data_IF_565302321369
#
_entry.id   IF_565302321369
#
_cell.length_a   1.000
_cell.length_b   1.000
_cell.length_c   1.000
_cell.angle_alpha   90.00
_cell.angle_beta   90.00
_cell.angle_gamma   90.00
#
_symmetry.space_group_name_H-M   'P 1'
#
loop_
_entity.id
_entity.type
_entity.pdbx_description
1 polymer ?
#
# COMPACT_ATOMS: atom_id res chain seq x y z
N UNK A 1 74.88 -28.31 22.84
CA UNK A 1 73.84 -28.69 23.01
C UNK A 1 72.64 -27.71 23.25
N UNK A 2 71.81 -27.72 22.43
CA UNK A 2 70.81 -26.55 22.64
C UNK A 2 69.59 -27.12 23.40
N UNK A 3 69.03 -26.34 23.81
CA UNK A 3 67.88 -27.04 25.12
C UNK A 3 66.53 -26.87 23.76
N UNK A 4 65.53 -28.12 24.26
CA UNK A 4 64.54 -28.23 24.08
C UNK A 4 63.80 -27.20 24.75
N UNK A 5 62.83 -26.44 23.62
CA UNK A 5 61.47 -25.04 23.93
C UNK A 5 60.35 -26.25 23.69
N UNK A 6 60.00 -25.99 24.92
CA UNK A 6 58.37 -27.13 25.11
C UNK A 6 57.38 -25.90 23.99
N UNK A 7 56.80 -26.49 23.17
CA UNK A 7 55.72 -25.91 22.44
C UNK A 7 54.93 -25.79 23.12
N UNK A 8 54.11 -24.56 23.69
CA UNK A 8 52.61 -24.84 24.47
C UNK A 8 51.58 -25.26 23.27
N UNK A 9 50.57 -26.01 24.00
CA UNK A 9 49.15 -26.68 22.81
C UNK A 9 48.72 -25.37 22.38
N UNK A 10 48.16 -24.88 21.47
CA UNK A 10 47.20 -24.01 21.37
C UNK A 10 45.85 -24.61 21.36
N UNK A 11 44.87 -24.04 22.14
CA UNK A 11 43.48 -24.65 22.12
C UNK A 11 42.69 -24.57 21.05
N UNK A 12 42.36 -25.50 20.56
CA UNK A 12 41.66 -25.34 19.26
C UNK A 12 40.78 -24.38 18.97
N UNK A 13 40.51 -23.77 18.23
CA UNK A 13 39.21 -23.07 17.88
C UNK A 13 38.75 -23.83 17.04
N UNK A 14 37.99 -24.66 16.97
CA UNK A 14 36.63 -25.20 15.65
C UNK A 14 36.66 -24.33 14.25
N UNK A 15 37.69 -23.99 13.25
CA UNK A 15 37.41 -23.68 12.41
C UNK A 15 36.29 -24.38 11.68
N UNK A 16 35.15 -23.62 11.94
CA UNK A 16 33.73 -24.25 10.91
C UNK A 16 34.52 -24.25 9.40
N UNK A 17 34.71 -25.31 9.04
CA UNK A 17 34.63 -25.31 7.21
C UNK A 17 33.80 -24.68 6.22
N UNK A 18 34.13 -23.62 6.32
CA UNK A 18 33.29 -22.77 5.29
C UNK A 18 33.08 -23.34 3.74
N UNK A 19 32.42 -23.46 3.81
CA UNK A 19 31.42 -24.10 2.47
C UNK A 19 31.62 -23.34 1.74
N UNK A 20 33.09 -23.46 0.93
CA UNK A 20 33.28 -22.67 -0.39
C UNK A 20 31.75 -22.91 -2.05
N UNK A 21 31.10 -23.67 -1.28
CA UNK A 21 29.51 -23.86 -2.26
C UNK A 21 28.61 -23.02 -2.04
N UNK A 22 28.67 -22.46 -0.78
CA UNK A 22 27.55 -20.58 -0.31
C UNK A 22 28.68 -20.03 -0.79
N UNK A 23 29.17 -19.50 -2.27
CA UNK A 23 28.92 -18.12 -2.61
C UNK A 23 28.03 -17.58 -2.46
N UNK A 24 27.71 -16.42 -1.24
CA UNK A 24 26.51 -15.55 -1.08
C UNK A 24 26.38 -15.25 -2.90
N UNK A 25 24.79 -15.56 -2.96
CA UNK A 25 24.28 -15.09 -4.52
C UNK A 25 24.64 -13.34 -4.52
N UNK A 26 25.91 -12.92 -5.30
CA UNK A 26 26.10 -11.60 -5.46
C UNK A 26 24.84 -10.73 -5.89
N UNK A 27 24.21 -9.62 -5.11
CA UNK A 27 23.63 -9.10 -5.90
C UNK A 27 24.05 -8.30 -7.11
N UNK A 28 23.44 -7.79 -8.00
CA UNK A 28 23.27 -7.45 -9.85
C UNK A 28 22.47 -6.09 -9.22
N UNK A 29 23.50 -5.59 -10.02
CA UNK A 29 23.48 -3.92 -9.96
C UNK A 29 21.83 -3.59 -11.34
N UNK A 30 21.09 -2.96 -10.56
CA UNK A 30 20.17 -2.55 -11.39
C UNK A 30 19.96 -1.25 -11.44
N UNK A 31 20.72 -0.22 -11.45
CA UNK A 31 20.71 1.10 -11.42
C UNK A 31 19.18 1.61 -10.47
N UNK A 32 18.68 2.44 -11.25
CA UNK A 32 17.69 3.71 -10.56
C UNK A 32 16.96 2.74 -10.72
N UNK A 33 15.85 2.17 -9.41
CA UNK A 33 14.78 1.34 -9.94
C UNK A 33 13.97 1.53 -8.41
N UNK A 34 12.53 1.98 -8.82
CA UNK A 34 12.04 1.83 -7.44
C UNK A 34 11.55 1.05 -7.04
N UNK A 35 12.45 0.19 -5.94
CA UNK A 35 11.72 -0.95 -5.37
C UNK A 35 11.38 -0.83 -4.37
N UNK A 36 9.99 -0.49 -4.12
CA UNK A 36 9.53 -0.71 -2.97
C UNK A 36 8.22 -1.83 -3.97
N UNK A 37 7.87 -2.67 -2.59
CA UNK A 37 6.89 -3.83 -2.80
C UNK A 37 6.65 -4.93 -1.77
N UNK A 38 5.33 -4.77 -1.02
CA UNK A 38 4.48 -4.86 -2.11
C UNK A 38 3.50 -3.09 -2.25
N UNK A 39 3.19 -2.49 -3.26
CA UNK A 39 2.49 -1.77 -3.37
C UNK A 39 0.86 -1.53 -2.98
N UNK A 40 0.03 -0.85 -2.64
CA UNK A 40 -1.36 -1.01 -2.36
C UNK A 40 -1.67 -0.63 -3.81
N UNK A 41 -2.98 -1.05 -3.82
CA UNK A 41 -4.11 -0.71 -4.63
C UNK A 41 -4.82 0.21 -4.07
N UNK A 42 -5.11 1.48 -4.60
CA UNK A 42 -5.70 2.70 -3.70
C UNK A 42 -6.77 3.24 -4.59
N UNK A 43 -8.22 3.20 -4.49
CA UNK A 43 -9.38 3.21 -5.38
C UNK A 43 -9.60 4.83 -4.59
N UNK A 44 -8.89 6.08 -4.85
CA UNK A 44 -9.27 7.19 -4.91
C UNK A 44 -10.72 7.87 -5.39
N UNK A 45 -11.46 8.32 -4.69
CA UNK A 45 -12.69 8.71 -4.74
C UNK A 45 -13.40 10.36 -4.14
N UNK A 46 -13.92 11.32 -5.17
CA UNK A 46 -14.14 12.30 -4.72
C UNK A 46 -15.23 12.99 -5.69
N UNK A 47 -16.40 13.91 -4.75
CA UNK A 47 -17.03 14.48 -5.80
C UNK A 47 -16.58 15.76 -6.66
N UNK A 48 -16.89 15.93 -8.02
CA UNK A 48 -16.72 17.45 -8.29
C UNK A 48 -17.94 18.29 -8.14
N UNK A 49 -17.27 19.39 -8.45
CA UNK A 49 -18.75 20.75 -7.74
C UNK A 49 -19.78 20.61 -7.93
N UNK A 50 -20.11 19.91 -9.13
CA UNK A 50 -21.33 19.76 -9.31
C UNK A 50 -22.18 17.90 -8.81
N UNK A 51 -21.28 17.50 -7.96
CA UNK A 51 -21.91 16.24 -7.20
C UNK A 51 -21.82 15.20 -8.45
N UNK A 52 -20.49 14.72 -9.10
CA UNK A 52 -20.70 13.69 -10.28
C UNK A 52 -19.04 13.40 -9.28
N UNK A 53 -19.26 11.96 -9.76
CA UNK A 53 -18.58 11.41 -9.02
C UNK A 53 -17.34 10.55 -10.05
N UNK A 54 -16.03 10.89 -9.09
CA UNK A 54 -14.79 10.29 -10.57
C UNK A 54 -13.83 9.52 -8.93
N UNK A 55 -13.33 8.39 -9.73
CA UNK A 55 -12.52 7.93 -8.61
C UNK A 55 -11.28 7.55 -9.74
N UNK A 56 -10.00 7.09 -8.87
CA UNK A 56 -8.90 7.05 -9.73
C UNK A 56 -8.12 5.82 -8.96
N UNK A 57 -7.46 5.20 -9.53
CA UNK A 57 -6.11 3.97 -8.89
C UNK A 57 -4.93 5.01 -8.55
N UNK A 58 -4.26 4.78 -7.31
CA UNK A 58 -3.63 5.41 -6.83
C UNK A 58 -2.46 4.16 -6.31
N UNK A 59 -1.30 3.72 -6.60
CA UNK A 59 -0.39 3.33 -6.16
C UNK A 59 0.41 3.86 -4.84
N UNK A 60 0.93 4.87 -5.04
CA UNK A 60 1.58 6.07 -4.34
C UNK A 60 1.30 6.34 -3.03
N UNK A 61 0.78 5.76 -2.21
CA UNK A 61 0.31 6.23 -0.82
C UNK A 61 0.24 5.02 0.46
N UNK A 62 0.36 5.54 1.78
CA UNK A 62 0.87 5.17 2.74
C UNK A 62 -0.26 5.73 3.80
N UNK A 63 -0.09 5.04 5.21
CA UNK A 63 -0.21 5.81 5.79
C UNK A 63 0.68 6.73 6.55
N UNK A 64 0.87 7.59 7.19
CA UNK A 64 2.01 8.52 7.54
C UNK A 64 1.58 8.96 9.08
N UNK A 65 0.00 8.82 9.63
CA UNK A 65 0.20 9.04 10.95
C UNK A 65 -1.23 8.30 11.51
N UNK A 66 -1.21 7.94 12.87
CA UNK A 66 -2.26 7.07 13.35
C UNK A 66 -3.74 7.29 13.06
N UNK A 67 -3.83 8.85 12.43
CA UNK A 67 -5.60 9.40 11.94
C UNK A 67 -4.91 9.60 10.35
N UNK A 68 -4.21 9.71 9.21
CA UNK A 68 -3.63 10.33 8.13
C UNK A 68 -3.45 9.35 7.11
N UNK A 69 -3.53 9.29 6.36
CA UNK A 69 -3.15 8.87 4.73
C UNK A 69 -2.49 9.99 3.94
N UNK A 70 -0.86 9.53 3.33
CA UNK A 70 -0.67 10.53 2.42
C UNK A 70 -0.66 9.80 1.07
N UNK A 71 -1.30 10.60 0.12
CA UNK A 71 -1.47 10.32 -1.43
C UNK A 71 -0.41 10.83 -2.10
N UNK A 72 0.90 10.56 -2.78
CA UNK A 72 1.26 11.26 -3.99
C UNK A 72 0.96 11.37 -5.53
N UNK A 73 0.05 11.79 -5.27
CA UNK A 73 -1.07 12.15 -6.58
C UNK A 73 -0.70 13.32 -7.56
N UNK A 74 -0.96 13.45 -8.79
CA UNK A 74 0.00 14.92 -9.40
C UNK A 74 -1.52 15.88 -9.17
N UNK A 75 -1.08 17.25 -9.37
CA UNK A 75 -2.34 18.07 -9.20
C UNK A 75 -3.19 18.48 -10.32
N UNK A 76 -2.66 17.78 -11.57
CA UNK A 76 -3.84 17.83 -12.63
C UNK A 76 -4.58 16.83 -13.13
N UNK A 77 -4.29 16.11 -12.08
CA UNK A 77 -5.24 14.94 -12.13
C UNK A 77 -7.21 15.45 -11.58
N UNK A 78 -8.08 14.73 -12.34
CA UNK A 78 -9.66 14.95 -12.44
C UNK A 78 -9.51 14.62 -10.68
N UNK A 79 -9.27 13.61 -9.87
CA UNK A 79 -9.35 13.47 -8.54
C UNK A 79 -8.95 14.71 -7.51
N UNK A 80 -7.97 14.93 -7.74
CA UNK A 80 -7.16 15.69 -7.29
C UNK A 80 -7.70 17.05 -7.18
N UNK A 81 -8.01 17.77 -8.30
CA UNK A 81 -8.72 18.72 -8.59
C UNK A 81 -10.08 18.82 -7.56
N UNK A 82 -10.74 17.82 -7.95
CA UNK A 82 -12.18 17.46 -6.88
C UNK A 82 -11.58 17.41 -5.68
N UNK A 83 -10.93 17.08 -4.99
CA UNK A 83 -10.31 16.46 -3.42
C UNK A 83 -10.52 18.28 -3.27
N UNK A 84 -9.05 19.23 -3.78
CA UNK A 84 -8.91 20.64 -3.34
C UNK A 84 -10.32 21.46 -3.50
N UNK A 85 -11.27 21.18 -4.18
CA UNK A 85 -12.40 21.93 -4.50
C UNK A 85 -13.64 21.40 -3.27
N UNK A 86 -13.47 20.14 -2.85
CA UNK A 86 -14.82 19.40 -1.95
C UNK A 86 -14.33 19.33 -0.76
N UNK A 87 -12.57 19.39 -0.48
CA UNK A 87 -11.71 19.14 0.57
C UNK A 87 -12.39 18.24 1.50
N UNK A 88 -12.52 17.02 0.95
CA UNK A 88 -13.22 15.74 1.08
C UNK A 88 -12.90 14.31 0.38
N UNK A 89 -12.62 12.98 0.62
CA UNK A 89 -12.77 12.04 -0.31
C UNK A 89 -12.42 10.63 0.18
N UNK A 90 -12.68 9.67 -0.21
CA UNK A 90 -12.70 8.23 0.24
C UNK A 90 -11.23 7.47 -0.32
N UNK A 91 -10.56 6.64 -0.02
CA UNK A 91 -9.86 5.64 -0.21
C UNK A 91 -10.05 4.14 0.23
N UNK A 92 -10.67 3.14 -0.83
CA UNK A 92 -10.99 1.98 -0.92
C UNK A 92 -9.95 1.26 -1.15
N UNK A 93 -10.06 0.34 -0.91
CA UNK A 93 -8.67 -1.27 -1.07
C UNK A 93 -10.00 -1.73 -2.06
N UNK A 94 -9.13 -2.08 -3.53
CA UNK A 94 -9.67 -2.82 -4.38
C UNK A 94 -9.23 -3.95 -3.83
N UNK A 95 -9.88 -5.56 -4.60
CA UNK A 95 -9.93 -6.88 -3.55
C UNK A 95 -9.50 -7.21 -5.41
N UNK A 96 -9.40 -8.62 -5.20
CA UNK A 96 -9.35 -9.57 -6.27
C UNK A 96 -10.60 -9.33 -7.29
N UNK A 97 -11.45 -9.41 -6.56
CA UNK A 97 -13.01 -9.59 -7.60
C UNK A 97 -13.15 -8.37 -8.25
N UNK A 98 -12.85 -7.05 -8.17
CA UNK A 98 -12.88 -5.68 -8.60
C UNK A 98 -11.43 -5.90 -9.48
N UNK A 99 -10.47 -6.39 -9.66
CA UNK A 99 -9.15 -6.09 -10.34
C UNK A 99 -9.30 -5.29 -11.68
N UNK A 100 -9.98 -5.70 -13.01
CA UNK A 100 -10.20 -4.86 -13.95
C UNK A 100 -11.01 -3.52 -13.94
N UNK A 101 -11.88 -3.26 -12.93
CA UNK A 101 -12.34 -2.18 -12.84
C UNK A 101 -11.51 -1.36 -11.98
N UNK A 102 -10.80 -1.96 -11.24
CA UNK A 102 -9.75 -1.07 -10.07
C UNK A 102 -8.25 -0.39 -10.82
N UNK A 103 -8.18 -1.18 -12.19
CA UNK A 103 -7.27 -1.19 -13.33
C UNK A 103 -7.80 -0.10 -14.54
N UNK A 104 -9.13 0.08 -14.91
CA UNK A 104 -9.82 0.35 -15.82
C UNK A 104 -10.12 1.84 -14.90
N UNK A 105 -10.17 2.27 -13.68
CA UNK A 105 -9.46 3.87 -12.98
C UNK A 105 -8.74 4.23 -12.96
N UNK A 106 -6.92 3.36 -13.25
CA UNK A 106 -6.15 3.58 -13.39
C UNK A 106 -5.38 4.28 -14.66
N UNK A 107 -6.01 3.76 -15.95
CA UNK A 107 -5.97 4.06 -17.29
C UNK A 107 -6.67 4.59 -17.85
N UNK A 108 -7.84 5.40 -17.31
CA UNK A 108 -9.05 6.26 -17.60
C UNK A 108 -8.68 7.56 -17.17
N UNK A 109 -8.50 8.69 -17.73
CA UNK A 109 -8.43 10.15 -16.90
C UNK A 109 -9.84 10.74 -16.80
N UNK A 110 -10.63 11.25 -16.31
CA UNK A 110 -11.22 11.96 -15.79
C UNK A 110 -11.80 12.99 -15.90
N UNK A 111 -10.10 14.02 -16.92
CA UNK A 111 -10.09 14.90 -17.36
C UNK A 111 -10.64 14.78 -19.01
N UNK A 112 -10.78 13.26 -19.67
CA UNK A 112 -10.95 13.27 -21.22
C UNK A 112 -12.42 12.13 -21.09
N UNK A 113 -12.57 11.61 -20.09
CA UNK A 113 -13.59 10.80 -19.83
C UNK A 113 -14.79 10.99 -18.89
N UNK A 114 -15.94 11.82 -19.18
CA UNK A 114 -16.94 12.35 -17.73
C UNK A 114 -17.22 11.57 -17.58
N UNK A 115 -17.77 10.12 -18.05
CA UNK A 115 -18.84 9.14 -17.76
C UNK A 115 -18.00 7.50 -16.95
N UNK A 116 -16.52 8.15 -16.74
CA UNK A 116 -15.64 7.38 -16.31
C UNK A 116 -16.51 6.25 -15.54
N UNK A 117 -16.92 6.77 -14.14
CA UNK A 117 -17.50 6.38 -13.20
C UNK A 117 -18.64 5.31 -13.83
N UNK A 118 -19.85 5.98 -14.50
CA UNK A 118 -20.94 5.15 -14.89
C UNK A 118 -20.87 3.98 -15.71
N UNK A 119 -19.41 4.18 -16.59
CA UNK A 119 -19.30 3.00 -17.55
C UNK A 119 -18.84 1.47 -16.27
N UNK A 120 -18.60 1.81 -15.27
CA UNK A 120 -18.23 0.75 -14.79
C UNK A 120 -19.71 -0.46 -14.09
N UNK A 121 -20.44 0.40 -13.71
CA UNK A 121 -21.78 0.00 -13.43
C UNK A 121 -21.71 -0.43 -11.84
N UNK A 122 -20.97 0.64 -11.33
CA UNK A 122 -20.33 0.44 -10.14
C UNK A 122 -21.88 1.90 -9.27
N UNK A 123 -21.44 1.55 -7.69
CA UNK A 123 -22.62 2.11 -7.15
C UNK A 123 -21.91 3.23 -6.22
N UNK A 124 -22.18 4.31 -5.94
CA UNK A 124 -21.98 5.11 -4.96
C UNK A 124 -22.83 5.73 -4.02
N UNK A 125 -22.49 5.67 -2.75
CA UNK A 125 -23.58 6.10 -2.19
C UNK A 125 -22.44 7.07 -1.03
N UNK A 126 -23.31 8.21 -0.78
CA UNK A 126 -22.78 9.73 0.02
C UNK A 126 -22.26 8.75 1.10
N UNK A 127 -21.45 9.31 1.89
CA UNK A 127 -20.56 8.86 2.97
C UNK A 127 -21.14 9.85 4.08
N UNK A 128 -21.30 9.83 5.03
CA UNK A 128 -22.39 9.88 6.11
C UNK A 128 -21.24 10.95 7.02
N UNK A 129 -20.05 10.84 6.95
CA UNK A 129 -18.79 11.35 7.64
C UNK A 129 -18.02 12.82 7.01
N UNK A 130 -17.66 12.07 5.47
CA UNK A 130 -17.25 13.19 4.77
C UNK A 130 -18.24 13.69 3.24
N UNK A 131 -17.74 14.72 2.82
CA UNK A 131 -18.97 15.33 1.53
C UNK A 131 -17.79 14.63 0.38
N UNK A 132 -17.93 13.25 0.75
CA UNK A 132 -17.07 12.32 -0.54
C UNK A 132 -18.37 10.91 -0.76
N UNK A 133 -18.24 10.08 -1.91
CA UNK A 133 -18.72 8.80 -2.34
C UNK A 133 -18.16 8.35 -1.71
N UNK A 134 -18.48 7.08 -1.25
CA UNK A 134 -18.21 5.39 -0.95
C UNK A 134 -18.55 4.87 -2.22
N UNK A 135 -17.88 3.98 -3.10
CA UNK A 135 -17.87 2.76 -3.71
C UNK A 135 -18.16 1.31 -3.29
N UNK A 136 -19.74 1.08 -3.22
CA UNK A 136 -19.91 -0.12 -2.95
C UNK A 136 -19.67 -1.47 -2.92
N UNK A 137 -18.88 -1.57 -4.07
CA UNK A 137 -18.47 -2.67 -4.32
C UNK A 137 -16.73 -2.95 -3.91
N UNK A 138 -16.69 -1.64 -3.19
CA UNK A 138 -14.89 -2.09 -2.54
C UNK A 138 -15.28 -2.44 -1.10
N UNK A 139 -14.81 -3.49 -0.37
CA UNK A 139 -15.08 -4.28 1.14
C UNK A 139 -14.27 -3.42 2.00
N UNK A 140 -13.32 -2.11 1.67
CA UNK A 140 -12.58 -1.58 3.03
C UNK A 140 -12.85 -0.28 2.44
N UNK A 141 -13.11 1.02 3.03
CA UNK A 141 -13.31 2.39 2.49
C UNK A 141 -12.56 2.93 4.13
N UNK A 142 -11.66 4.16 4.04
CA UNK A 142 -11.23 5.11 4.81
C UNK A 142 -11.92 6.77 3.80
N UNK A 143 -12.43 6.72 5.14
CA UNK A 143 -13.37 8.11 4.94
C UNK A 143 -12.46 9.21 4.90
N UNK A 144 -11.83 10.31 4.23
CA UNK A 144 -11.27 11.24 4.94
C UNK A 144 -11.70 12.98 4.58
N UNK A 145 -11.23 13.67 5.34
CA UNK A 145 -11.34 14.90 5.29
C UNK A 145 -9.65 15.75 4.47
N UNK A 146 -9.91 16.42 3.52
CA UNK A 146 -8.30 17.19 3.73
C UNK A 146 -7.84 17.98 4.17
N UNK A 147 -6.37 17.15 4.70
CA UNK A 147 -5.89 18.02 6.15
C UNK A 147 -4.87 19.00 5.83
N UNK A 148 -3.75 18.87 4.47
CA UNK A 148 -2.64 19.40 4.44
C UNK A 148 -2.58 18.76 2.79
N UNK A 149 -1.96 19.59 1.76
CA UNK A 149 -1.80 19.66 0.46
C UNK A 149 -0.24 19.78 0.46
N UNK A 150 1.16 18.96 0.54
CA UNK A 150 2.56 19.41 0.75
C UNK A 150 3.24 19.27 -0.76
N UNK A 151 3.35 20.23 -1.47
CA UNK A 151 3.79 20.82 -2.42
C UNK A 151 5.35 21.50 -2.72
N UNK A 152 6.31 21.04 -3.38
CA UNK A 152 7.21 21.57 -3.57
C UNK A 152 8.02 20.99 -5.31
N UNK A 153 9.13 21.07 -5.35
CA UNK A 153 9.95 20.94 -6.57
C UNK A 153 9.45 19.41 -7.01
N UNK A 154 9.78 18.74 -6.22
CA UNK A 154 9.74 16.96 -6.21
C UNK A 154 8.59 16.45 -6.63
N UNK A 155 8.17 16.74 -5.40
CA UNK A 155 6.89 16.10 -5.72
C UNK A 155 5.28 16.76 -4.93
N UNK A 156 4.20 16.34 -5.19
CA UNK A 156 2.54 16.71 -5.04
C UNK A 156 2.15 15.85 -3.97
N UNK A 157 1.84 16.46 -2.83
CA UNK A 157 1.07 15.29 -1.98
C UNK A 157 0.08 15.56 -1.17
N UNK A 158 -1.43 14.87 -1.33
CA UNK A 158 -2.66 15.35 -0.48
C UNK A 158 -2.56 14.37 0.82
N UNK A 159 -2.80 15.05 1.86
CA UNK A 159 -2.73 14.50 2.93
C UNK A 159 -3.97 14.13 3.77
N UNK A 160 -4.21 12.91 4.25
CA UNK A 160 -5.79 12.89 3.97
C UNK A 160 -6.14 12.76 5.89
N UNK A 161 -6.87 13.38 6.27
CA UNK A 161 -7.56 12.88 7.72
C UNK A 161 -8.25 11.88 7.39
N UNK A 162 -8.29 10.50 8.26
CA UNK A 162 -9.36 9.97 8.47
C UNK A 162 -10.12 10.18 9.27
N UNK A 163 -11.43 10.44 9.01
CA UNK A 163 -13.01 10.53 9.62
C UNK A 163 -13.28 9.02 10.55
N UNK A 164 -13.35 8.12 9.40
CA UNK A 164 -14.13 7.05 9.42
C UNK A 164 -12.92 5.95 8.51
N UNK A 165 -13.27 4.21 9.02
CA UNK A 165 -12.78 3.56 8.30
C UNK A 165 -13.93 2.51 8.12
N UNK A 166 -14.51 1.80 7.53
CA UNK A 166 -15.94 0.56 7.15
C UNK A 166 -15.10 -0.30 6.40
N UNK A 167 -15.55 -1.34 6.80
CA UNK A 167 -15.35 -2.44 6.41
C UNK A 167 -16.21 -3.74 6.30
N UNK A 168 -16.97 -4.34 4.87
CA UNK A 168 -17.80 -5.49 5.03
C UNK A 168 -17.82 -6.33 5.84
N UNK A 169 -18.69 -7.18 6.36
CA UNK A 169 -18.56 -8.18 7.37
C UNK A 169 -18.03 -9.48 6.66
N UNK A 170 -17.88 -9.80 5.62
CA UNK A 170 -17.34 -10.53 5.04
C UNK A 170 -15.98 -10.56 5.00
N UNK A 171 -15.31 -9.46 4.85
CA UNK A 171 -13.86 -9.78 4.67
C UNK A 171 -13.26 -9.24 6.63
N UNK A 172 -13.70 -9.68 7.67
CA UNK A 172 -13.71 -9.13 8.91
C UNK A 172 -13.49 -10.56 10.03
N UNK A 173 -13.02 -10.69 10.37
CA UNK A 173 -12.31 -11.81 11.06
C UNK A 173 -13.59 -12.39 12.68
N UNK A 174 -13.43 -13.10 13.21
CA UNK A 174 -14.41 -13.64 14.61
C UNK A 174 -14.19 -12.32 15.89
N UNK A 175 -12.74 -12.01 15.50
CA UNK A 175 -12.61 -10.74 16.42
C UNK A 175 -12.91 -9.23 16.00
N UNK A 176 -13.62 -9.50 14.61
CA UNK A 176 -14.40 -7.82 14.20
C UNK A 176 -12.88 -6.84 13.78
N UNK A 177 -12.08 -7.75 13.06
CA UNK A 177 -10.72 -7.00 12.39
C UNK A 177 -10.55 -7.57 11.19
N UNK A 178 -10.36 -6.63 10.13
CA UNK A 178 -10.39 -7.26 8.51
C UNK A 178 -9.33 -8.41 8.56
N UNK A 179 -9.56 -9.22 7.77
CA UNK A 179 -8.71 -10.59 7.58
C UNK A 179 -8.02 -10.26 6.56
N UNK A 180 -6.74 -9.93 6.50
CA UNK A 180 -6.33 -10.26 5.04
C UNK A 180 -6.39 -11.22 3.57
N UNK A 181 -6.51 -12.56 4.70
CA UNK A 181 -7.07 -13.86 3.50
C UNK A 181 -8.28 -13.27 2.84
N UNK A 182 -9.60 -13.16 3.62
CA UNK A 182 -10.56 -12.99 3.72
C UNK A 182 -10.66 -11.64 2.36
N UNK A 183 -10.05 -10.49 3.24
CA UNK A 183 -10.11 -9.25 2.19
C UNK A 183 -9.79 -9.30 0.34
N UNK A 184 -8.29 -10.51 0.14
CA UNK A 184 -7.74 -10.57 -1.07
C UNK A 184 -7.25 -9.66 -1.64
N UNK A 185 -6.99 -7.94 -0.67
CA UNK A 185 -6.51 -6.66 -1.24
C UNK A 185 -5.51 -6.93 -2.35
N UNK A 186 -5.71 -6.27 -3.08
CA UNK A 186 -4.49 -5.88 -4.87
C UNK A 186 -3.34 -5.59 -4.48
N UNK A 187 -2.44 -5.95 -4.69
CA UNK A 187 -0.94 -5.59 -4.02
C UNK A 187 -0.56 -5.54 -5.86
N UNK A 188 0.00 -3.90 -5.96
CA UNK A 188 0.82 -3.50 -7.23
C UNK A 188 2.02 -4.42 -7.47
N UNK A 189 2.73 -4.89 -7.89
CA UNK A 189 4.22 -4.50 -8.53
C UNK A 189 4.59 -3.87 -9.03
N UNK A 190 5.36 -3.05 -8.81
CA UNK A 190 6.30 -1.63 -9.30
C UNK A 190 7.48 -2.50 -10.53
N UNK A 191 8.28 -4.25 -10.04
CA UNK A 191 8.69 -4.52 -11.13
C UNK A 191 8.39 -5.13 -12.49
N UNK A 192 7.32 -5.48 -12.57
CA UNK A 192 6.57 -6.12 -13.85
C UNK A 192 5.09 -5.50 -14.18
N UNK A 193 5.18 -4.95 -13.68
CA UNK A 193 3.35 -3.59 -13.50
C UNK A 193 2.05 -4.94 -13.23
N UNK A 194 2.65 -6.01 -12.48
CA UNK A 194 1.36 -6.86 -12.03
C UNK A 194 0.59 -6.65 -11.27
N UNK A 195 -0.74 -6.93 -10.92
CA UNK A 195 -1.44 -7.30 -9.89
C UNK A 195 -1.49 -8.58 -9.42
N UNK A 196 -1.05 -8.76 -8.14
CA UNK A 196 -0.71 -9.74 -7.34
C UNK A 196 -2.09 -9.69 -5.74
N UNK A 197 -2.35 -10.68 -5.49
CA UNK A 197 -2.66 -10.57 -3.52
C UNK A 197 -1.80 -11.30 -2.58
N UNK A 198 -2.33 -11.12 -1.24
CA UNK A 198 -1.34 -11.59 0.04
C UNK A 198 -1.21 -13.11 0.01
N UNK A 199 -0.24 -13.80 0.41
CA UNK A 199 -0.22 -15.17 0.36
C UNK A 199 -0.38 -15.56 1.73
N UNK A 200 -0.01 -16.31 2.49
CA UNK A 200 -0.31 -17.19 3.63
C UNK A 200 0.90 -16.34 4.94
N UNK A 201 -0.07 -15.94 5.99
CA UNK A 201 0.76 -15.32 7.17
C UNK A 201 1.96 -16.38 7.33
N UNK A 202 3.51 -16.27 7.06
CA UNK A 202 4.23 -16.28 7.49
C UNK A 202 4.82 -16.45 8.71
N UNK A 203 4.37 -15.25 9.94
CA UNK A 203 5.00 -15.45 11.03
C UNK A 203 3.90 -13.78 12.06
N UNK A 204 3.88 -14.03 13.41
CA UNK A 204 2.97 -12.74 13.84
C UNK A 204 4.48 -11.60 14.08
N UNK A 205 3.72 -10.61 13.74
CA UNK A 205 4.39 -8.81 14.22
C UNK A 205 4.83 -9.04 15.32
N UNK A 206 5.85 -8.13 15.95
CA UNK A 206 6.08 -7.66 17.16
C UNK A 206 6.38 -9.01 18.28
N UNK A 207 6.40 -10.87 17.81
CA UNK A 207 6.45 -11.62 18.47
C UNK A 207 7.53 -12.69 17.65
N UNK A 208 7.71 -12.70 16.12
CA UNK A 208 8.67 -13.41 15.68
C UNK A 208 9.85 -12.89 16.08
N UNK A 209 10.36 -11.81 16.11
CA UNK A 209 12.01 -11.58 16.71
C UNK A 209 12.22 -11.50 18.18
N UNK A 210 11.82 -11.86 19.03
CA UNK A 210 11.76 -11.99 20.39
C UNK A 210 13.10 -12.82 21.02
N UNK A 211 12.98 -14.19 20.28
CA UNK A 211 14.12 -14.60 20.86
C UNK A 211 15.64 -14.21 20.33
N UNK A 212 16.26 -13.00 19.87
CA UNK A 212 17.37 -12.43 19.56
C UNK A 212 17.16 -11.19 20.56
N UNK A 213 15.97 -11.17 21.31
CA UNK A 213 16.33 -9.83 22.75
C UNK A 213 16.47 -10.91 23.50
N UNK A 214 16.64 -12.30 24.04
CA UNK A 214 17.34 -13.13 25.19
C UNK A 214 18.53 -13.48 24.74
N UNK A 215 19.59 -12.40 24.63
CA UNK A 215 21.12 -12.64 24.44
C UNK A 215 21.73 -12.25 25.61
#
# INVERSE_FOLDING_TARGET
MPACKKVRKSTGIETEKYDLRRRPEMKKNLGIVQAVYPMPVLMVAAYDENGKVNVMNAAWGMICNTDRIALFIDEDHKTTQNILKTKAFTVSLADKEHMDVADFFGIATGNKMSDKFERTGYTAVKSEFVNAPVIDEFPVVMECELAEVVENESFYCIVGKIMNTAAEEKVLSENGKVDPAKLQALIFDQFQHGYYVSGEQVGKAWNAGAGLMKK
#
